data_IF_392841178543
#
_entry.id   IF_392841178543
#
_cell.length_a   1.000
_cell.length_b   1.000
_cell.length_c   1.000
_cell.angle_alpha   90.00
_cell.angle_beta   90.00
_cell.angle_gamma   90.00
#
_symmetry.space_group_name_H-M   'P 1'
#
loop_
_entity.id
_entity.type
_entity.pdbx_description
1 polymer ?
#
# COMPACT_ATOMS: atom_id res chain seq x y z
N UNK A 1 -60.09 59.43 55.56
CA UNK A 1 -60.06 58.43 54.64
C UNK A 1 -58.97 58.81 53.57
N UNK A 2 -57.76 57.77 53.73
CA UNK A 2 -56.77 58.29 53.37
C UNK A 2 -55.90 56.46 53.79
N UNK A 3 -55.71 55.39 53.18
CA UNK A 3 -55.38 54.59 53.30
C UNK A 3 -54.76 53.31 52.40
N UNK A 4 -54.78 53.34 51.70
CA UNK A 4 -54.53 51.90 50.53
C UNK A 4 -54.24 51.99 49.05
N UNK A 5 -52.65 52.83 48.81
CA UNK A 5 -52.49 53.31 47.91
C UNK A 5 -51.06 52.42 47.72
N UNK A 6 -49.68 52.35 48.63
CA UNK A 6 -48.85 51.73 48.97
C UNK A 6 -48.45 50.35 49.08
N UNK A 7 -49.66 49.94 48.81
CA UNK A 7 -49.56 48.34 49.63
C UNK A 7 -49.43 47.77 48.10
N UNK A 8 -50.10 47.95 47.06
CA UNK A 8 -50.08 47.58 45.51
C UNK A 8 -48.57 47.44 44.80
N UNK A 9 -48.01 48.57 45.31
CA UNK A 9 -46.77 48.62 44.70
C UNK A 9 -45.53 48.18 45.21
N UNK A 10 -45.73 47.59 46.60
CA UNK A 10 -44.50 46.50 47.18
C UNK A 10 -45.07 45.12 46.49
N UNK A 11 -46.03 44.82 46.13
CA UNK A 11 -46.06 43.61 45.74
C UNK A 11 -46.09 42.74 44.34
N UNK A 12 -46.00 44.61 43.70
CA UNK A 12 -45.80 44.28 42.32
C UNK A 12 -44.41 44.23 41.81
N UNK A 13 -43.34 45.17 42.70
CA UNK A 13 -42.11 44.73 42.65
C UNK A 13 -41.43 43.81 43.15
N UNK A 14 -41.87 43.00 43.98
CA UNK A 14 -41.40 41.83 44.50
C UNK A 14 -41.98 40.59 43.69
N UNK A 15 -43.26 40.53 42.94
CA UNK A 15 -43.74 39.73 41.77
C UNK A 15 -43.03 39.62 40.78
N UNK A 16 -42.08 41.13 40.17
CA UNK A 16 -41.74 41.60 39.13
C UNK A 16 -39.82 40.59 38.98
N UNK A 17 -39.62 40.99 40.40
CA UNK A 17 -37.75 40.23 40.74
C UNK A 17 -37.93 38.86 40.86
N UNK A 18 -39.21 37.97 41.53
CA UNK A 18 -39.22 37.03 41.37
C UNK A 18 -39.32 35.93 39.99
N UNK A 19 -40.02 36.97 39.24
CA UNK A 19 -39.92 36.32 37.68
C UNK A 19 -38.67 36.00 37.09
N UNK A 20 -38.02 37.44 37.47
CA UNK A 20 -36.47 37.55 36.52
C UNK A 20 -35.60 36.91 37.13
N UNK A 21 -35.83 35.93 38.49
CA UNK A 21 -34.64 35.34 38.95
C UNK A 21 -35.23 33.59 38.17
N UNK A 22 -36.51 33.67 38.28
CA UNK A 22 -36.97 32.48 37.78
C UNK A 22 -36.28 31.83 36.29
N UNK A 23 -36.17 33.37 35.22
CA UNK A 23 -36.00 33.40 34.04
C UNK A 23 -34.28 33.19 33.25
N UNK A 24 -33.92 33.96 34.76
CA UNK A 24 -32.29 33.68 34.89
C UNK A 24 -31.78 32.24 35.15
N UNK A 25 -32.41 31.17 35.60
CA UNK A 25 -31.98 30.14 36.24
C UNK A 25 -32.42 28.98 34.82
N UNK A 26 -33.10 29.14 34.18
CA UNK A 26 -33.89 28.46 32.78
C UNK A 26 -32.82 28.51 31.79
N UNK A 27 -31.86 29.91 31.77
CA UNK A 27 -31.03 30.03 30.83
C UNK A 27 -29.79 29.27 31.36
N UNK A 28 -29.51 28.87 32.49
CA UNK A 28 -28.08 27.89 32.57
C UNK A 28 -28.09 26.72 32.93
N UNK A 29 -29.92 26.56 31.91
CA UNK A 29 -29.50 24.63 32.52
C UNK A 29 -29.30 24.06 31.03
N UNK A 30 -28.79 24.98 29.75
CA UNK A 30 -28.84 24.60 28.32
C UNK A 30 -27.53 25.11 27.63
N UNK A 31 -26.37 24.63 28.64
CA UNK A 31 -25.16 24.24 28.25
C UNK A 31 -24.88 22.82 28.08
N UNK A 32 -25.87 22.51 26.44
CA UNK A 32 -25.26 20.95 26.11
C UNK A 32 -23.91 21.10 26.01
N UNK A 33 -23.59 19.92 26.35
CA UNK A 33 -22.12 19.76 26.82
C UNK A 33 -21.81 18.82 25.09
N UNK A 34 -21.22 19.59 24.36
CA UNK A 34 -20.81 19.75 22.83
C UNK A 34 -19.96 18.21 23.14
N UNK A 35 -20.27 17.26 22.14
CA UNK A 35 -19.36 16.13 22.44
C UNK A 35 -17.72 16.79 21.75
N UNK A 36 -16.64 16.80 22.97
CA UNK A 36 -15.82 16.98 22.20
C UNK A 36 -15.14 16.65 21.16
N UNK A 37 -14.55 17.62 20.26
CA UNK A 37 -14.45 17.62 19.25
C UNK A 37 -13.08 16.78 18.92
N UNK A 38 -12.98 16.07 17.95
CA UNK A 38 -11.69 14.71 17.65
C UNK A 38 -9.94 15.34 18.19
N UNK A 39 -10.63 17.22 16.85
CA UNK A 39 -9.59 17.41 16.98
C UNK A 39 -8.63 18.56 18.04
N UNK A 40 -9.66 18.76 19.02
CA UNK A 40 -8.80 19.38 19.88
C UNK A 40 -8.01 18.72 21.07
N UNK A 41 -7.61 17.45 20.94
CA UNK A 41 -6.55 17.45 21.78
C UNK A 41 -5.28 17.49 21.37
N UNK A 42 -5.13 18.74 21.12
CA UNK A 42 -3.48 19.22 20.92
C UNK A 42 -3.18 19.30 22.55
N UNK A 43 -2.41 18.36 22.62
CA UNK A 43 -1.76 17.84 24.28
C UNK A 43 -0.45 19.18 24.35
N UNK A 44 -0.08 19.98 24.91
CA UNK A 44 -0.02 20.85 25.32
C UNK A 44 1.81 20.53 26.20
N UNK A 45 2.00 19.08 26.38
CA UNK A 45 3.05 18.51 26.80
C UNK A 45 3.67 18.13 25.51
N UNK A 46 5.19 18.32 25.58
CA UNK A 46 5.99 17.46 24.10
C UNK A 46 6.04 16.00 23.59
N UNK A 47 5.08 15.61 24.24
CA UNK A 47 5.06 13.79 24.02
C UNK A 47 4.65 13.48 22.46
N UNK A 48 5.04 13.04 21.74
CA UNK A 48 4.66 12.32 20.44
C UNK A 48 3.58 11.37 20.88
N UNK A 49 2.09 11.57 20.02
CA UNK A 49 1.22 10.08 20.20
C UNK A 49 1.99 9.96 18.61
N UNK A 50 1.74 8.17 19.39
CA UNK A 50 2.18 7.24 18.33
C UNK A 50 1.53 6.11 18.15
N UNK A 51 0.65 6.33 17.04
CA UNK A 51 -0.75 5.56 16.32
C UNK A 51 0.03 4.47 16.04
N UNK A 52 -0.38 3.24 15.99
CA UNK A 52 -0.36 2.03 15.65
C UNK A 52 -1.66 0.95 15.28
N UNK A 53 -1.86 1.14 13.76
CA UNK A 53 -2.76 0.32 13.36
C UNK A 53 -2.31 -1.39 12.82
N UNK A 54 -3.10 -2.04 13.94
CA UNK A 54 -3.04 -3.07 14.07
C UNK A 54 -3.67 -4.48 13.30
N UNK A 55 -3.64 -5.55 12.73
CA UNK A 55 -4.49 -6.42 12.58
C UNK A 55 -4.29 -7.45 12.75
N UNK A 56 -5.38 -8.38 13.72
CA UNK A 56 -5.13 -9.84 14.43
C UNK A 56 -6.25 -10.17 13.13
N UNK A 57 -5.23 -11.79 13.54
CA UNK A 57 -5.81 -13.28 12.68
C UNK A 57 -5.34 -14.62 13.22
N UNK A 58 -6.21 -15.42 12.80
CA UNK A 58 -6.39 -16.68 13.71
C UNK A 58 -5.36 -17.55 12.65
N UNK A 59 -5.27 -18.67 13.00
CA UNK A 59 -4.66 -19.62 12.38
C UNK A 59 -4.81 -19.80 11.08
N UNK A 60 -5.75 -19.49 10.69
CA UNK A 60 -6.93 -19.79 8.89
C UNK A 60 -6.37 -18.18 8.63
N UNK A 61 -5.80 -17.12 9.01
CA UNK A 61 -5.35 -16.14 8.24
C UNK A 61 -7.06 -14.93 8.38
N UNK A 62 -7.79 -15.21 9.05
CA UNK A 62 -9.17 -15.05 9.35
C UNK A 62 -9.28 -14.04 10.28
N UNK A 63 -9.72 -12.26 10.14
CA UNK A 63 -9.76 -11.47 11.38
C UNK A 63 -10.48 -11.70 12.23
N UNK A 64 -9.84 -11.71 13.69
CA UNK A 64 -10.02 -11.87 15.10
C UNK A 64 -10.69 -10.77 15.57
N UNK A 65 -12.50 -10.61 15.37
CA UNK A 65 -13.08 -9.35 16.13
C UNK A 65 -12.93 -9.58 17.58
N UNK A 66 -13.39 -8.19 18.05
CA UNK A 66 -13.98 -8.15 19.49
C UNK A 66 -12.83 -8.39 20.39
N UNK A 67 -11.68 -8.47 20.35
CA UNK A 67 -10.55 -7.98 21.12
C UNK A 67 -10.49 -6.52 21.61
N UNK A 68 -10.06 -6.11 22.84
CA UNK A 68 -10.32 -4.88 23.82
C UNK A 68 -8.59 -4.38 24.18
N UNK A 69 -8.81 -3.11 24.17
CA UNK A 69 -7.85 -2.83 24.82
C UNK A 69 -6.39 -3.52 25.69
N UNK A 70 -7.20 -4.63 26.42
CA UNK A 70 -6.30 -5.06 27.90
C UNK A 70 -5.83 -6.27 26.69
N UNK A 71 -6.69 -6.40 25.66
CA UNK A 71 -5.65 -7.79 25.24
C UNK A 71 -4.62 -7.25 24.15
N UNK A 72 -3.94 -6.25 24.34
CA UNK A 72 -2.82 -6.04 23.56
C UNK A 72 -1.36 -5.66 24.22
N UNK A 73 -0.27 -5.50 24.21
CA UNK A 73 0.60 -5.27 24.47
C UNK A 73 1.66 -4.70 23.75
N UNK A 74 2.28 -3.37 23.96
CA UNK A 74 2.43 -2.56 22.86
C UNK A 74 4.38 -2.74 23.61
N UNK A 75 5.30 -2.56 22.60
CA UNK A 75 6.42 -2.02 23.01
C UNK A 75 7.37 -1.40 22.22
N UNK A 76 7.78 -0.43 22.57
CA UNK A 76 8.33 0.30 21.95
C UNK A 76 10.14 0.21 22.52
N UNK A 77 10.78 -0.42 21.58
CA UNK A 77 12.39 -0.79 22.05
C UNK A 77 12.30 -1.65 22.76
N UNK A 78 11.80 -2.89 22.81
CA UNK A 78 11.01 -4.02 23.64
C UNK A 78 10.90 -3.62 24.85
N UNK A 79 10.59 -2.23 25.26
CA UNK A 79 10.05 -1.58 26.97
C UNK A 79 8.36 -1.19 26.23
N UNK A 80 7.73 -2.09 27.31
CA UNK A 80 6.96 -2.05 27.48
C UNK A 80 5.92 -0.32 27.44
N UNK A 81 4.51 -0.32 26.55
CA UNK A 81 4.35 1.09 26.75
C UNK A 81 2.84 1.33 27.02
N UNK A 82 1.80 1.68 27.62
CA UNK A 82 0.75 2.09 27.79
C UNK A 82 0.09 2.34 26.79
N UNK A 83 -1.06 1.62 26.27
CA UNK A 83 -1.90 2.11 25.24
C UNK A 83 -2.80 3.07 26.05
N UNK A 84 -2.72 4.25 25.02
CA UNK A 84 -3.82 5.36 25.35
C UNK A 84 -4.78 5.31 25.13
N UNK A 85 -4.87 5.14 23.52
CA UNK A 85 -5.99 5.30 22.92
C UNK A 85 -6.19 3.75 21.77
N UNK A 86 -7.28 3.64 22.60
CA UNK A 86 -7.97 2.14 21.63
C UNK A 86 -9.61 2.37 20.82
N UNK A 87 -9.39 1.93 19.80
CA UNK A 87 -10.51 1.89 18.87
C UNK A 87 -10.22 0.56 18.05
N UNK A 88 -11.48 0.03 18.35
CA UNK A 88 -11.83 -1.45 17.81
C UNK A 88 -12.95 -1.23 16.26
N UNK A 89 -13.28 0.60 16.08
CA UNK A 89 -14.11 0.78 15.08
C UNK A 89 -13.64 1.25 14.22
N UNK A 90 -14.56 0.92 13.22
CA UNK A 90 -14.24 1.39 11.62
C UNK A 90 -13.57 2.96 12.13
N UNK A 91 -12.25 3.32 11.92
CA UNK A 91 -11.38 4.75 11.56
C UNK A 91 -11.52 4.49 9.73
N UNK A 92 -11.81 5.85 9.74
CA UNK A 92 -11.84 6.62 7.91
C UNK A 92 -10.72 6.12 7.44
N UNK A 93 -10.04 5.81 6.00
CA UNK A 93 -8.63 5.96 5.68
C UNK A 93 -8.48 6.90 4.37
N UNK A 94 -7.29 7.62 4.71
CA UNK A 94 -6.90 8.39 3.22
C UNK A 94 -5.94 6.99 2.70
N UNK A 95 -6.81 6.70 1.34
CA UNK A 95 -5.84 5.77 0.50
C UNK A 95 -5.49 6.19 -0.51
N UNK A 96 -4.29 6.28 -0.97
CA UNK A 96 -3.79 5.85 -2.30
C UNK A 96 -3.73 4.80 -2.94
N UNK A 97 -4.00 4.78 -4.29
CA UNK A 97 -4.03 4.16 -5.28
C UNK A 97 -2.88 4.10 -6.27
N UNK A 98 -2.32 2.94 -6.20
CA UNK A 98 -1.05 2.74 -7.60
C UNK A 98 -1.25 1.59 -8.47
N UNK A 99 -1.79 1.97 -9.52
CA UNK A 99 -1.90 0.97 -10.79
C UNK A 99 -0.85 1.21 -11.99
N UNK A 100 -0.68 -0.12 -12.09
CA UNK A 100 0.43 -0.61 -13.17
C UNK A 100 -0.35 -0.37 -14.29
N UNK A 101 0.07 0.68 -15.38
CA UNK A 101 -0.02 0.68 -16.55
C UNK A 101 1.21 0.81 -17.76
N UNK A 102 2.10 -0.76 -17.16
CA UNK A 102 3.07 -0.76 -18.12
C UNK A 102 2.53 -1.61 -19.49
N UNK A 103 3.42 -1.87 -20.31
CA UNK A 103 2.98 -2.59 -21.30
C UNK A 103 2.41 -4.39 -21.19
N UNK A 104 3.13 -4.55 -19.82
CA UNK A 104 2.46 -6.26 -19.66
C UNK A 104 1.22 -6.15 -19.08
N UNK A 105 0.43 -4.98 -18.59
CA UNK A 105 -0.73 -5.32 -18.32
C UNK A 105 -1.81 -4.66 -19.62
N UNK A 106 -1.13 -4.71 -20.79
CA UNK A 106 -2.40 -4.84 -21.86
C UNK A 106 -3.43 -5.87 -21.86
N UNK A 107 -4.23 -5.51 -22.58
CA UNK A 107 -5.46 -6.71 -22.96
C UNK A 107 -6.58 -6.51 -21.75
N UNK A 108 -6.94 -7.93 -21.33
CA UNK A 108 -7.66 -8.31 -20.24
C UNK A 108 -7.19 -7.95 -18.76
N UNK A 109 -6.13 -7.68 -18.43
CA UNK A 109 -5.62 -7.38 -16.91
C UNK A 109 -5.66 -5.93 -16.52
N UNK A 110 -5.44 -4.91 -17.67
CA UNK A 110 -5.68 -3.44 -17.06
C UNK A 110 -7.64 -3.27 -17.01
N UNK A 111 -8.37 -4.17 -18.21
CA UNK A 111 -9.66 -4.43 -17.84
C UNK A 111 -10.22 -4.44 -16.73
N UNK A 112 -9.80 -5.69 -16.22
CA UNK A 112 -10.19 -6.37 -14.86
C UNK A 112 -9.47 -5.60 -13.66
N UNK A 113 -8.35 -4.94 -13.71
CA UNK A 113 -7.90 -4.11 -13.41
C UNK A 113 -9.27 -3.11 -12.49
N UNK A 114 -9.35 -2.42 -14.24
CA UNK A 114 -10.79 -1.10 -13.73
C UNK A 114 -11.41 -1.60 -13.20
N UNK A 115 -12.10 -2.79 -13.85
CA UNK A 115 -13.59 -3.13 -13.26
C UNK A 115 -13.38 -3.58 -11.70
N UNK A 116 -12.12 -4.06 -10.71
CA UNK A 116 -12.14 -4.40 -9.20
C UNK A 116 -11.95 -3.75 -8.61
N UNK A 117 -11.52 -2.28 -9.26
CA UNK A 117 -11.13 -0.80 -8.40
C UNK A 117 -12.26 0.09 -8.58
N UNK A 118 -13.59 -0.22 -9.71
CA UNK A 118 -14.18 0.50 -9.57
C UNK A 118 -15.24 -0.09 -8.73
N UNK A 119 -15.81 -1.32 -8.51
CA UNK A 119 -15.96 -2.19 -7.76
C UNK A 119 -15.82 -1.84 -6.36
N UNK A 120 -14.61 -1.91 -5.69
CA UNK A 120 -13.78 -1.72 -4.32
C UNK A 120 -13.90 0.19 -4.60
N UNK A 121 -14.07 0.73 -5.18
CA UNK A 121 -14.53 2.17 -4.94
C UNK A 121 -16.00 2.24 -4.36
N UNK A 122 -16.60 1.93 -5.16
CA UNK A 122 -18.28 1.79 -5.18
C UNK A 122 -18.85 1.04 -3.55
N UNK A 123 -18.11 -0.20 -3.53
CA UNK A 123 -19.61 -1.27 -3.01
C UNK A 123 -18.82 -1.82 -1.85
N UNK A 124 -16.99 -1.41 -1.57
CA UNK A 124 -15.97 -1.79 -0.66
C UNK A 124 -15.90 -0.70 0.48
N UNK A 125 -15.49 0.43 -0.26
CA UNK A 125 -15.24 1.64 0.71
C UNK A 125 -15.95 2.33 1.01
N UNK A 126 -16.69 3.15 2.19
CA UNK A 126 -16.72 3.76 2.96
C UNK A 126 -16.61 4.64 2.23
N UNK A 127 -17.88 6.36 2.53
CA UNK A 127 -18.21 7.32 2.02
C UNK A 127 -16.87 8.37 2.78
N UNK A 128 -16.79 8.22 3.50
CA UNK A 128 -16.05 9.08 4.97
C UNK A 128 -14.57 8.96 3.76
N UNK A 129 -13.70 7.30 3.17
CA UNK A 129 -12.35 7.71 2.99
C UNK A 129 -12.65 8.60 1.59
N UNK A 130 -11.35 8.92 1.75
CA UNK A 130 -10.54 9.74 0.88
C UNK A 130 -9.28 9.02 -0.06
N UNK A 131 -9.70 9.19 -1.43
CA UNK A 131 -8.69 8.71 -2.18
C UNK A 131 -8.35 9.65 -3.14
N UNK A 132 -6.77 9.42 -3.14
CA UNK A 132 -5.74 9.87 -4.78
C UNK A 132 -5.42 8.37 -5.65
N UNK A 133 -5.36 8.91 -6.38
CA UNK A 133 -5.10 7.98 -7.73
C UNK A 133 -3.78 8.56 -8.60
N UNK A 134 -2.92 7.26 -8.63
CA UNK A 134 -1.53 7.45 -9.50
C UNK A 134 -1.78 6.47 -10.64
N UNK A 135 -1.34 5.86 -11.86
CA UNK A 135 -0.88 5.34 -12.44
C UNK A 135 1.01 5.17 -12.73
N UNK A 136 1.32 4.04 -13.24
CA UNK A 136 2.74 4.39 -13.24
C UNK A 136 2.86 3.31 -14.67
N UNK A 137 3.76 3.68 -15.28
CA UNK A 137 4.65 2.95 -16.33
C UNK A 137 6.42 3.42 -16.67
N UNK A 138 6.75 3.76 -17.41
CA UNK A 138 8.18 5.01 -17.46
C UNK A 138 8.09 5.78 -16.48
N UNK A 139 7.00 6.27 -15.66
CA UNK A 139 6.69 7.13 -14.95
C UNK A 139 6.01 7.23 -14.22
N UNK A 140 5.94 7.88 -12.42
CA UNK A 140 4.39 7.94 -12.22
C UNK A 140 3.86 9.02 -12.53
N UNK A 141 2.56 8.80 -12.62
CA UNK A 141 1.42 10.14 -13.14
C UNK A 141 0.18 10.21 -12.41
N UNK A 142 0.12 11.27 -11.45
CA UNK A 142 -1.09 11.71 -10.30
C UNK A 142 -2.36 11.81 -11.26
N UNK A 143 -3.17 11.00 -11.48
CA UNK A 143 -4.30 10.67 -12.49
C UNK A 143 -5.59 11.89 -11.41
N UNK A 144 -5.93 11.37 -10.20
CA UNK A 144 -6.74 12.20 -9.66
C UNK A 144 -5.98 12.14 -7.97
N UNK A 145 -6.22 13.53 -7.68
CA UNK A 145 -5.74 14.35 -6.39
C UNK A 145 -7.19 13.74 -5.26
N UNK A 146 -6.35 14.19 -3.95
CA UNK A 146 -7.67 13.62 -2.70
C UNK A 146 -9.16 14.46 -2.91
N UNK A 147 -10.05 12.89 -3.37
CA UNK A 147 -11.38 13.27 -2.89
C UNK A 147 -12.19 12.02 -2.42
N UNK A 148 -13.24 12.69 -2.21
CA UNK A 148 -14.22 11.33 -1.78
C UNK A 148 -15.62 11.02 -2.74
N UNK A 149 -14.99 11.75 -3.92
CA UNK A 149 -16.05 11.90 -5.10
C UNK A 149 -15.87 10.80 -5.87
N UNK A 150 -16.20 9.24 -6.09
CA UNK A 150 -16.14 7.99 -6.75
C UNK A 150 -16.46 8.18 -7.84
N UNK A 151 -17.36 9.41 -8.71
CA UNK A 151 -17.64 9.10 -9.98
C UNK A 151 -16.24 9.87 -10.69
N UNK A 152 -15.50 10.79 -10.17
CA UNK A 152 -14.11 11.45 -10.32
C UNK A 152 -13.00 10.22 -10.14
N UNK A 153 -12.93 9.32 -9.32
CA UNK A 153 -12.09 8.61 -9.56
C UNK A 153 -12.55 7.25 -10.58
N UNK A 154 -13.50 6.89 -10.67
CA UNK A 154 -13.95 6.25 -11.87
C UNK A 154 -13.38 6.21 -13.20
N UNK A 155 -14.35 7.68 -13.38
CA UNK A 155 -13.62 8.31 -14.93
C UNK A 155 -12.67 8.46 -14.73
N UNK A 156 -11.27 8.35 -13.77
CA UNK A 156 -9.82 8.48 -13.84
C UNK A 156 -9.17 6.88 -14.21
N UNK A 157 -9.99 5.94 -13.59
CA UNK A 157 -9.82 4.43 -13.88
C UNK A 157 -10.22 4.17 -15.36
N UNK A 158 -11.22 4.50 -16.12
CA UNK A 158 -11.20 4.46 -17.00
C UNK A 158 -11.06 4.79 -18.19
N UNK A 159 -9.34 5.80 -18.06
CA UNK A 159 -8.47 6.35 -18.73
C UNK A 159 -7.19 5.76 -18.82
N UNK A 160 -7.35 4.77 -17.99
CA UNK A 160 -6.16 3.43 -18.14
C UNK A 160 -5.95 3.33 -19.24
N UNK A 161 -4.67 3.20 -19.79
CA UNK A 161 -4.59 2.19 -21.25
C UNK A 161 -2.60 1.80 -20.72
N UNK A 162 -2.56 0.56 -21.31
CA UNK A 162 -1.60 0.26 -20.88
C UNK A 162 0.21 -0.15 -21.57
N UNK A 163 0.91 0.95 -21.87
CA UNK A 163 1.99 1.03 -22.36
C UNK A 163 3.49 1.12 -21.71
N UNK A 164 5.00 0.92 -22.33
CA UNK A 164 5.97 1.40 -21.40
C UNK A 164 6.43 0.06 -20.31
N UNK A 165 7.36 1.07 -19.56
CA UNK A 165 8.07 0.02 -18.98
C UNK A 165 7.18 0.04 -17.36
N UNK A 166 7.78 -0.14 -16.29
CA UNK A 166 7.23 -0.29 -14.85
C UNK A 166 8.37 0.45 -13.76
N UNK A 167 7.91 1.42 -13.76
CA UNK A 167 8.67 2.64 -12.46
C UNK A 167 8.01 2.47 -11.41
N UNK A 168 7.51 1.22 -10.28
CA UNK A 168 6.84 1.13 -9.70
C UNK A 168 7.83 1.76 -8.29
N UNK A 169 8.97 1.75 -7.78
CA UNK A 169 9.32 1.97 -6.58
C UNK A 169 8.85 3.67 -6.53
N UNK A 170 9.56 4.34 -8.03
CA UNK A 170 9.12 5.77 -8.13
C UNK A 170 8.14 6.38 -7.61
N UNK A 171 6.76 5.27 -8.29
CA UNK A 171 5.66 6.04 -8.30
C UNK A 171 5.06 5.66 -6.90
N UNK A 172 5.80 4.45 -5.71
CA UNK A 172 5.64 4.22 -4.28
C UNK A 172 6.13 5.77 -3.48
N UNK A 173 7.08 5.70 -3.68
CA UNK A 173 8.17 7.48 -3.61
C UNK A 173 7.58 8.20 -3.86
N UNK A 174 6.62 8.78 -4.72
CA UNK A 174 5.94 9.44 -4.84
C UNK A 174 4.33 9.78 -3.85
N UNK A 175 4.14 8.50 -4.01
CA UNK A 175 2.82 8.29 -2.96
C UNK A 175 3.07 8.25 -1.50
N UNK A 176 4.11 7.71 -0.69
CA UNK A 176 3.94 7.95 0.30
C UNK A 176 3.86 9.62 0.44
N UNK A 177 4.81 10.70 0.24
CA UNK A 177 4.47 11.53 0.94
C UNK A 177 3.04 12.74 0.78
N UNK A 178 2.50 11.75 -0.24
CA UNK A 178 1.22 12.26 -0.25
C UNK A 178 0.56 11.42 0.47
N UNK A 179 0.00 10.36 0.69
CA UNK A 179 -0.91 9.56 1.45
C UNK A 179 -0.44 9.83 3.18
N UNK A 180 0.72 10.64 3.55
CA UNK A 180 0.93 10.99 4.39
C UNK A 180 -0.19 12.50 4.83
N UNK A 181 -0.16 12.86 3.76
CA UNK A 181 -1.03 14.54 3.98
C UNK A 181 -2.80 13.96 4.11
N UNK A 182 -2.78 12.94 4.16
CA UNK A 182 -4.44 12.72 3.38
C UNK A 182 -4.96 13.25 5.26
N UNK A 183 -5.88 13.24 5.19
CA UNK A 183 -6.97 14.05 6.21
C UNK A 183 -7.54 12.74 7.22
N UNK A 184 -7.32 11.89 7.21
CA UNK A 184 -7.91 10.61 7.67
C UNK A 184 -6.99 10.11 8.52
N UNK A 185 -6.92 9.78 9.83
CA UNK A 185 -5.97 9.35 10.91
C UNK A 185 -5.41 7.98 10.64
N UNK A 186 -5.90 7.12 9.46
CA UNK A 186 -5.37 6.30 8.65
C UNK A 186 -4.98 6.25 7.86
N UNK A 187 -3.51 5.74 7.42
CA UNK A 187 -2.97 6.38 6.29
C UNK A 187 -2.79 4.84 5.39
N UNK A 188 -3.29 4.60 4.09
CA UNK A 188 -2.48 3.25 3.19
C UNK A 188 -2.58 3.82 1.85
N UNK A 189 -1.57 2.33 1.47
CA UNK A 189 -1.21 2.41 -0.21
C UNK A 189 -1.72 1.36 -0.39
N UNK A 190 -2.57 1.26 -1.76
CA UNK A 190 -2.52 0.21 -2.37
C UNK A 190 -2.32 0.09 -3.65
N UNK A 191 -0.98 -0.75 -4.00
CA UNK A 191 -0.06 -1.23 -5.42
C UNK A 191 -0.79 -2.26 -6.09
N UNK A 192 -0.94 -2.36 -7.34
CA UNK A 192 -1.66 -3.35 -8.48
C UNK A 192 -0.27 -3.16 -9.14
N UNK A 193 0.36 -4.30 -9.49
CA UNK A 193 1.75 -4.53 -10.76
C UNK A 193 1.43 -6.34 -10.95
N UNK A 194 2.00 -6.26 -12.39
CA UNK A 194 1.89 -7.96 -12.87
C UNK A 194 3.64 -7.82 -13.22
N UNK A 195 4.70 -6.69 -12.95
CA UNK A 195 6.28 -6.97 -13.19
C UNK A 195 6.49 -6.71 -11.91
N UNK A 196 8.03 -7.17 -12.79
CA UNK A 196 9.07 -6.22 -12.22
C UNK A 196 9.63 -4.56 -12.27
N UNK A 197 10.05 -3.93 -11.26
CA UNK A 197 10.35 -2.73 -11.41
C UNK A 197 11.63 -2.71 -12.35
N UNK A 198 11.33 -1.85 -13.29
CA UNK A 198 12.35 -1.87 -14.88
C UNK A 198 13.02 -0.51 -15.44
N UNK A 199 12.07 0.63 -14.49
CA UNK A 199 12.22 1.98 -15.14
C UNK A 199 12.31 3.03 -14.05
N UNK A 200 12.54 2.47 -12.84
CA UNK A 200 12.65 3.37 -11.65
C UNK A 200 14.26 4.30 -11.32
N UNK A 201 13.76 5.20 -11.14
CA UNK A 201 15.48 5.84 -10.16
C UNK A 201 15.52 5.05 -9.17
N UNK A 202 14.40 5.48 -8.22
CA UNK A 202 14.60 5.50 -6.60
C UNK A 202 15.40 3.29 -6.53
N UNK A 203 16.04 3.48 -5.64
CA UNK A 203 16.18 2.03 -5.39
C UNK A 203 15.37 1.60 -4.22
N UNK A 204 15.17 -0.05 -3.96
CA UNK A 204 14.48 -0.71 -3.18
C UNK A 204 14.62 -0.40 -1.72
N UNK A 205 16.13 -0.14 -1.33
CA UNK A 205 17.03 0.25 -0.09
C UNK A 205 15.73 1.67 0.72
N UNK A 206 16.10 2.35 -0.21
CA UNK A 206 15.81 3.89 0.07
C UNK A 206 14.35 3.86 0.00
N UNK A 207 13.78 3.04 -1.14
CA UNK A 207 11.75 3.06 -0.73
C UNK A 207 11.96 2.26 0.80
N UNK A 208 12.43 1.34 0.86
CA UNK A 208 12.55 0.74 2.35
C UNK A 208 12.27 1.74 3.59
N UNK A 209 13.29 2.04 3.38
CA UNK A 209 14.04 3.53 4.68
C UNK A 209 12.38 4.28 4.38
N UNK A 210 12.02 5.19 3.22
CA UNK A 210 11.03 5.99 3.20
C UNK A 210 9.89 5.28 3.79
N UNK A 211 9.46 4.18 3.22
CA UNK A 211 8.24 3.51 4.10
C UNK A 211 8.26 3.46 5.64
N UNK A 212 9.16 3.06 5.89
CA UNK A 212 9.60 2.67 7.34
C UNK A 212 9.70 4.40 8.05
N UNK A 213 10.19 5.30 7.87
CA UNK A 213 9.50 6.33 8.06
C UNK A 213 8.35 6.99 8.18
N UNK A 214 7.57 6.41 7.44
CA UNK A 214 5.99 6.64 7.35
C UNK A 214 4.93 6.24 8.10
N UNK A 215 3.93 6.52 8.21
CA UNK A 215 2.63 5.74 9.28
C UNK A 215 2.05 5.20 8.50
N UNK A 216 2.83 4.97 6.87
CA UNK A 216 1.53 4.45 5.44
C UNK A 216 1.42 3.34 5.85
N UNK A 217 0.28 2.06 5.51
CA UNK A 217 0.51 1.09 5.61
C UNK A 217 0.32 0.61 3.79
N UNK A 218 1.48 0.21 3.24
CA UNK A 218 1.55 -0.39 2.31
C UNK A 218 1.01 -1.84 2.05
N UNK A 219 -0.29 -2.01 1.29
CA UNK A 219 -0.83 -3.18 0.31
C UNK A 219 -0.05 -3.29 -1.00
N UNK A 220 0.21 -4.33 -1.47
CA UNK A 220 0.64 -4.63 -2.72
C UNK A 220 -0.20 -6.15 -3.29
N UNK A 221 -0.73 -5.93 -4.55
CA UNK A 221 -1.67 -6.98 -5.44
C UNK A 221 -0.52 -7.28 -6.31
N UNK A 222 0.12 -8.46 -6.88
CA UNK A 222 1.14 -8.94 -7.59
C UNK A 222 0.43 -9.58 -8.73
N UNK A 223 0.18 -9.45 -9.81
CA UNK A 223 -0.32 -10.23 -10.60
C UNK A 223 0.86 -11.35 -11.31
N UNK A 224 0.94 -12.71 -11.41
CA UNK A 224 1.49 -13.46 -11.56
C UNK A 224 1.28 -13.76 -13.07
N UNK A 225 2.02 -13.42 -14.23
CA UNK A 225 1.20 -13.58 -15.49
C UNK A 225 1.83 -15.35 -15.93
N UNK A 226 1.65 -15.96 -14.93
CA UNK A 226 2.28 -17.05 -15.23
C UNK A 226 1.22 -18.07 -16.20
N UNK A 227 -0.05 -17.32 -15.87
CA UNK A 227 -1.16 -17.94 -16.49
C UNK A 227 -0.81 -18.35 -17.97
N UNK A 228 -1.40 -20.12 -18.31
CA UNK A 228 -1.32 -20.65 -19.90
C UNK A 228 -0.49 -20.09 -20.92
N UNK A 229 0.22 -20.57 -21.58
CA UNK A 229 0.74 -20.78 -23.21
C UNK A 229 -0.71 -19.82 -24.13
N UNK A 230 -1.20 -18.73 -24.64
CA UNK A 230 -2.04 -18.69 -25.37
C UNK A 230 -1.67 -19.86 -26.25
N UNK A 231 -2.41 -20.56 -26.58
CA UNK A 231 -2.56 -21.20 -27.76
C UNK A 231 -3.40 -20.53 -28.64
N UNK A 232 -2.76 -19.84 -29.85
CA UNK A 232 -3.16 -19.24 -30.48
C UNK A 232 -3.66 -20.38 -31.82
N UNK A 233 -5.00 -20.69 -31.96
CA UNK A 233 -4.92 -21.39 -33.08
C UNK A 233 -4.89 -20.93 -34.31
N UNK A 234 -4.32 -21.36 -34.96
CA UNK A 234 -3.71 -21.01 -36.34
C UNK A 234 -2.26 -21.15 -36.65
N UNK A 235 -0.55 -20.79 -35.68
CA UNK A 235 0.48 -20.94 -36.46
C UNK A 235 0.36 -22.44 -36.24
N UNK A 236 0.18 -23.13 -37.28
CA UNK A 236 1.19 -24.80 -37.33
C UNK A 236 2.39 -24.77 -36.83
N UNK A 237 2.35 -25.52 -36.07
CA UNK A 237 3.76 -25.65 -35.51
C UNK A 237 4.58 -26.00 -36.65
N UNK A 238 5.64 -24.79 -36.79
CA UNK A 238 7.23 -25.37 -37.84
C UNK A 238 7.78 -27.16 -37.22
N UNK A 239 7.60 -27.94 -37.31
CA UNK A 239 8.37 -29.58 -37.11
C UNK A 239 9.72 -29.00 -36.88
N UNK A 240 10.36 -29.39 -35.73
CA UNK A 240 11.75 -29.07 -35.35
C UNK A 240 12.54 -29.53 -37.06
N UNK A 241 13.53 -28.87 -37.18
CA UNK A 241 13.78 -28.91 -38.75
C UNK A 241 15.14 -29.31 -38.20
N UNK A 242 15.43 -31.07 -38.24
CA UNK A 242 16.46 -32.12 -38.06
C UNK A 242 17.43 -31.73 -39.03
N UNK A 243 18.25 -30.36 -38.39
CA UNK A 243 19.33 -30.19 -39.58
C UNK A 243 19.97 -31.89 -39.94
N UNK A 244 20.31 -32.48 -41.36
CA UNK A 244 21.06 -33.56 -41.47
C UNK A 244 22.44 -33.50 -40.91
N UNK A 245 23.29 -34.46 -40.54
CA UNK A 245 24.32 -34.28 -39.96
C UNK A 245 25.07 -33.92 -41.38
N UNK A 246 25.75 -32.84 -41.46
CA UNK A 246 26.79 -32.24 -42.17
C UNK A 246 28.16 -33.51 -42.91
N UNK A 247 27.88 -33.78 -43.81
CA UNK A 247 28.61 -34.64 -44.54
C UNK A 247 30.02 -34.48 -44.28
N UNK A 248 30.96 -35.48 -43.65
CA UNK A 248 32.47 -34.76 -43.52
C UNK A 248 32.97 -34.26 -45.08
N UNK A 249 34.30 -33.18 -44.18
CA UNK A 249 34.85 -32.37 -45.42
C UNK A 249 35.95 -33.56 -46.14
N UNK A 250 35.83 -33.50 -47.35
CA UNK A 250 37.08 -34.17 -48.19
C UNK A 250 38.07 -33.81 -48.19
N UNK A 251 38.79 -34.72 -47.67
CA UNK A 251 40.59 -35.35 -47.02
C UNK A 251 41.02 -34.62 -48.65
N UNK A 252 41.68 -33.68 -48.63
CA UNK A 252 42.79 -33.55 -49.69
C UNK A 252 43.26 -34.86 -50.02
N UNK A 253 43.36 -35.21 -51.58
CA UNK A 253 44.50 -36.24 -51.68
C UNK A 253 45.60 -35.92 -51.96
N UNK A 254 46.73 -36.59 -51.88
CA UNK A 254 48.06 -35.74 -51.74
C UNK A 254 48.44 -35.70 -53.68
N UNK A 255 48.87 -34.40 -53.79
CA UNK A 255 49.27 -34.67 -55.47
C UNK A 255 50.42 -35.20 -55.68
N UNK A 256 51.08 -36.16 -56.63
CA UNK A 256 52.15 -36.36 -56.83
C UNK A 256 53.17 -35.34 -57.36
N UNK A 257 54.14 -35.01 -56.97
CA UNK A 257 55.35 -34.25 -57.58
C UNK A 257 55.32 -32.95 -57.20
N UNK A 258 55.19 -32.51 -55.74
CA UNK A 258 55.85 -30.99 -55.42
C UNK A 258 56.98 -31.30 -54.61
N UNK A 259 58.35 -31.11 -54.72
CA UNK A 259 58.81 -30.90 -53.66
C UNK A 259 58.68 -30.41 -53.10
N UNK A 260 58.85 -31.37 -51.35
CA UNK A 260 59.20 -30.17 -49.69
C UNK A 260 60.06 -29.46 -49.70
N UNK A 261 59.37 -28.18 -49.88
CA UNK A 261 60.51 -26.67 -49.39
C UNK A 261 59.89 -26.67 -47.86
N UNK A 262 60.66 -26.66 -47.84
CA UNK A 262 60.82 -26.18 -45.66
C UNK A 262 60.30 -25.03 -45.86
N UNK A 263 58.83 -24.96 -44.95
CA UNK A 263 57.96 -24.11 -45.14
C UNK A 263 57.82 -23.45 -43.35
N UNK A 264 58.36 -22.38 -43.03
CA UNK A 264 57.61 -21.49 -41.93
C UNK A 264 56.45 -22.19 -41.56
N UNK A 265 56.07 -22.44 -40.35
CA UNK A 265 55.03 -22.64 -39.29
C UNK A 265 54.89 -21.22 -38.57
N UNK A 266 53.83 -20.42 -38.89
CA UNK A 266 53.17 -19.16 -37.72
C UNK A 266 52.95 -19.93 -36.24
N UNK A 267 53.78 -19.43 -35.67
CA UNK A 267 53.17 -19.75 -34.11
C UNK A 267 51.38 -19.78 -34.24
N UNK A 268 50.51 -20.58 -33.16
CA UNK A 268 49.52 -20.75 -33.37
C UNK A 268 48.62 -19.59 -32.52
N UNK A 269 48.20 -18.61 -32.85
CA UNK A 269 46.69 -17.43 -32.35
C UNK A 269 46.26 -17.91 -31.45
N UNK A 270 46.69 -18.35 -30.14
CA UNK A 270 45.58 -17.96 -28.91
C UNK A 270 44.72 -16.64 -29.41
N UNK A 271 43.30 -17.15 -29.63
CA UNK A 271 42.15 -16.70 -30.35
C UNK A 271 41.46 -17.10 -29.90
N UNK A 272 41.25 -17.94 -29.06
CA UNK A 272 39.78 -18.34 -28.26
C UNK A 272 38.31 -17.52 -28.25
N UNK A 273 38.43 -17.42 -29.61
CA UNK A 273 36.56 -17.43 -30.01
C UNK A 273 35.61 -17.89 -28.92
N UNK A 274 35.44 -18.07 -27.95
CA UNK A 274 34.16 -18.83 -27.50
C UNK A 274 32.69 -18.36 -28.21
N UNK A 275 32.21 -19.67 -28.51
CA UNK A 275 31.52 -19.04 -29.13
C UNK A 275 30.15 -18.58 -27.49
N UNK A 276 29.68 -17.29 -28.46
CA UNK A 276 28.48 -16.39 -27.30
C UNK A 276 27.68 -17.49 -28.16
N UNK A 277 27.13 -18.62 -27.22
CA UNK A 277 25.72 -18.90 -27.19
C UNK A 277 25.17 -18.84 -25.83
N UNK A 278 24.85 -17.35 -25.97
CA UNK A 278 24.38 -17.03 -24.86
C UNK A 278 22.80 -16.81 -25.27
N UNK A 279 22.34 -18.20 -24.96
CA UNK A 279 21.17 -18.51 -24.45
C UNK A 279 20.10 -17.14 -23.42
N UNK A 280 20.08 -16.56 -24.02
CA UNK A 280 19.09 -14.81 -23.74
C UNK A 280 18.18 -15.51 -22.29
N UNK A 281 18.37 -16.07 -21.21
CA UNK A 281 17.68 -16.35 -20.24
C UNK A 281 16.94 -14.94 -19.20
N UNK A 282 17.00 -13.99 -20.14
CA UNK A 282 16.74 -12.77 -19.60
C UNK A 282 15.31 -12.46 -19.97
N UNK A 283 14.43 -12.98 -20.76
CA UNK A 283 12.99 -12.40 -21.65
C UNK A 283 12.03 -13.27 -21.03
N UNK A 284 12.39 -14.61 -20.11
CA UNK A 284 11.46 -15.49 -19.52
C UNK A 284 11.10 -14.66 -17.88
N UNK A 285 12.45 -14.45 -17.26
CA UNK A 285 12.06 -14.05 -15.79
C UNK A 285 11.32 -12.14 -15.97
N UNK A 286 11.64 -11.98 -16.59
CA UNK A 286 11.09 -10.04 -17.13
C UNK A 286 9.61 -10.07 -16.60
N UNK A 287 8.80 -11.12 -17.17
CA UNK A 287 7.23 -11.12 -17.18
C UNK A 287 6.68 -11.86 -15.43
N UNK A 288 7.63 -12.43 -14.56
CA UNK A 288 7.07 -12.70 -13.78
C UNK A 288 7.27 -11.78 -12.34
N UNK A 289 5.89 -11.55 -11.44
CA UNK A 289 6.65 -10.82 -10.58
C UNK A 289 7.01 -10.55 -9.59
N UNK A 290 7.49 -9.66 -8.89
CA UNK A 290 8.88 -9.92 -7.90
C UNK A 290 8.32 -9.75 -6.64
N UNK A 291 7.57 -10.98 -6.16
CA UNK A 291 7.27 -11.30 -5.17
C UNK A 291 8.13 -10.81 -4.02
N UNK A 292 9.49 -11.17 -3.91
CA UNK A 292 10.60 -10.57 -3.02
C UNK A 292 10.15 -8.88 -2.65
N UNK A 293 10.55 -8.24 -3.87
CA UNK A 293 10.33 -6.70 -4.04
C UNK A 293 8.92 -6.25 -3.48
N UNK A 294 7.46 -6.97 -3.84
CA UNK A 294 6.45 -6.52 -3.02
C UNK A 294 6.63 -6.75 -1.53
N UNK A 295 6.52 -7.96 -0.85
CA UNK A 295 7.15 -8.10 0.04
C UNK A 295 8.10 -6.76 1.13
N UNK A 296 8.98 -6.61 0.63
CA UNK A 296 9.86 -6.01 1.27
C UNK A 296 9.50 -4.55 1.29
N UNK A 297 8.26 -3.97 0.06
CA UNK A 297 7.56 -2.90 0.61
C UNK A 297 6.36 -2.79 1.39
N UNK A 298 6.19 -3.67 1.96
CA UNK A 298 4.89 -4.28 2.88
C UNK A 298 5.05 -4.41 4.19
N UNK A 299 5.87 -5.16 4.19
CA UNK A 299 6.34 -5.90 5.75
C UNK A 299 6.57 -5.26 6.61
N UNK A 300 7.27 -4.24 6.33
CA UNK A 300 7.49 -3.24 7.59
C UNK A 300 6.69 -2.55 7.38
N UNK A 301 5.86 -1.78 6.93
CA UNK A 301 4.64 -0.77 7.06
C UNK A 301 3.26 -1.55 8.09
N UNK A 302 3.07 -2.89 7.82
CA UNK A 302 2.21 -3.64 8.70
C UNK A 302 1.02 -4.02 8.03
N UNK A 303 1.28 -3.60 6.28
CA UNK A 303 0.17 -4.02 5.53
C UNK A 303 0.54 -5.30 4.99
N UNK A 304 0.37 -5.89 3.91
CA UNK A 304 0.72 -7.21 3.23
C UNK A 304 0.76 -7.15 1.47
N UNK A 305 1.33 -8.15 1.15
CA UNK A 305 1.43 -8.55 -0.38
C UNK A 305 0.57 -9.88 -0.90
N UNK A 306 -0.66 -9.77 -1.80
CA UNK A 306 -1.36 -10.83 -2.22
C UNK A 306 -0.74 -10.96 -3.63
N UNK A 307 -0.33 -12.19 -4.16
CA UNK A 307 0.21 -12.51 -5.02
C UNK A 307 -0.81 -13.53 -5.44
N UNK A 308 -1.33 -13.24 -7.00
CA UNK A 308 -2.81 -13.85 -7.64
C UNK A 308 -2.36 -14.22 -8.76
N UNK A 309 -2.96 -15.21 -9.44
CA UNK A 309 -2.55 -16.16 -10.66
C UNK A 309 -2.96 -15.40 -12.14
N UNK A 310 -4.18 -14.70 -11.73
CA UNK A 310 -5.12 -14.72 -12.95
C UNK A 310 -5.63 -13.30 -12.38
N UNK A 311 -5.51 -12.26 -13.58
CA UNK A 311 -6.66 -11.22 -13.06
C UNK A 311 -7.70 -10.48 -12.86
N UNK A 312 -8.59 -12.00 -13.16
CA UNK A 312 -9.95 -12.20 -12.31
C UNK A 312 -10.12 -12.65 -11.04
N UNK A 313 -8.92 -12.83 -10.49
CA UNK A 313 -8.75 -12.83 -9.08
C UNK A 313 -8.47 -10.99 -8.14
N UNK A 314 -8.21 -10.80 -9.36
CA UNK A 314 -8.53 -9.15 -8.50
C UNK A 314 -9.47 -8.84 -7.98
N UNK A 315 -10.58 -9.24 -8.37
CA UNK A 315 -11.96 -8.51 -7.40
C UNK A 315 -11.53 -9.00 -5.82
N UNK A 316 -11.57 -10.60 -5.78
CA UNK A 316 -11.45 -11.08 -4.43
C UNK A 316 -10.44 -10.77 -3.69
N UNK A 317 -9.15 -10.33 -4.25
CA UNK A 317 -7.92 -9.67 -3.50
C UNK A 317 -8.05 -8.33 -2.87
N UNK A 318 -8.90 -7.16 -3.74
CA UNK A 318 -9.34 -5.94 -3.38
C UNK A 318 -10.16 -5.87 -2.06
N UNK A 319 -10.82 -6.90 -2.75
CA UNK A 319 -12.40 -7.25 -1.08
C UNK A 319 -11.70 -7.48 -0.32
N UNK A 320 -10.92 -8.55 0.11
CA UNK A 320 -10.16 -8.92 1.00
C UNK A 320 -8.95 -7.63 1.77
N UNK A 321 -8.59 -6.85 1.11
CA UNK A 321 -7.88 -6.06 1.68
C UNK A 321 -8.96 -4.49 2.08
N UNK A 322 -10.14 -4.35 1.27
CA UNK A 322 -11.13 -3.55 2.20
C UNK A 322 -11.70 -4.20 3.35
N UNK A 323 -11.92 -5.62 3.17
CA UNK A 323 -12.47 -6.27 5.02
C UNK A 323 -11.46 -5.71 5.74
N UNK A 324 -9.90 -5.91 5.96
CA UNK A 324 -9.03 -6.04 6.76
C UNK A 324 -8.71 -4.26 7.01
N UNK A 325 -9.10 -3.32 5.53
CA UNK A 325 -9.28 -2.04 5.80
C UNK A 325 -10.24 -1.40 7.15
N UNK A 326 -11.23 -2.02 6.74
CA UNK A 326 -12.32 -2.09 7.61
C UNK A 326 -12.34 -2.47 8.81
N UNK A 327 -11.34 -3.44 9.82
CA UNK A 327 -11.66 -4.28 10.82
C UNK A 327 -10.13 -3.95 11.62
N UNK A 328 -9.66 -3.55 11.28
CA UNK A 328 -8.08 -2.88 11.96
C UNK A 328 -8.50 -2.45 13.53
N UNK A 329 -7.31 -2.65 13.93
CA UNK A 329 -7.27 -2.26 15.63
C UNK A 329 -6.33 -0.85 15.42
N UNK A 330 -7.04 0.17 15.78
CA UNK A 330 -6.51 1.70 15.86
C UNK A 330 -5.54 1.67 17.33
N UNK A 331 -4.48 1.41 18.09
CA UNK A 331 -3.62 1.95 18.99
C UNK A 331 -2.96 3.05 19.06
N UNK A 332 -2.97 4.18 19.77
CA UNK A 332 -2.18 5.09 20.10
C UNK A 332 -1.66 5.04 21.51
N UNK A 333 -0.34 5.38 21.80
CA UNK A 333 0.34 5.67 22.93
C UNK A 333 1.28 6.34 22.89
N UNK A 334 1.88 7.28 23.81
CA UNK A 334 2.94 8.42 24.05
C UNK A 334 4.30 7.81 24.26
N UNK A 335 4.94 8.25 22.93
CA UNK A 335 6.49 7.73 22.66
C UNK A 335 6.92 8.16 23.87
N UNK A 336 7.40 7.15 24.13
CA UNK A 336 9.34 6.84 25.22
C UNK A 336 10.53 7.49 25.07
N UNK A 337 10.71 7.91 23.48
CA UNK A 337 11.42 8.76 22.94
C UNK A 337 11.77 9.95 22.94
N UNK A 338 12.58 10.44 22.95
CA UNK A 338 13.14 12.16 22.62
C UNK A 338 12.83 12.60 21.25
N UNK A 339 12.46 13.48 20.74
CA UNK A 339 12.83 13.32 19.16
C UNK A 339 14.64 13.91 18.83
N UNK A 340 14.92 12.43 18.55
CA UNK A 340 16.39 11.94 18.60
C UNK A 340 16.66 11.66 16.73
N UNK A 341 15.62 11.87 16.17
CA UNK A 341 15.44 11.49 14.76
C UNK A 341 15.88 9.83 14.40
N UNK A 342 15.82 9.52 15.57
CA UNK A 342 16.36 7.38 15.53
C UNK A 342 15.28 6.80 15.07
N UNK A 343 15.28 5.54 14.64
CA UNK A 343 14.40 4.56 14.26
C UNK A 343 13.83 3.61 16.09
N UNK A 344 13.14 4.19 16.17
CA UNK A 344 12.25 3.08 17.39
C UNK A 344 11.27 1.98 16.82
N UNK A 345 11.77 0.60 17.59
CA UNK A 345 10.95 -0.63 16.74
C UNK A 345 9.75 -0.30 17.47
N UNK A 346 8.53 -1.21 16.89
CA UNK A 346 7.60 -1.18 17.65
C UNK A 346 7.30 -3.15 17.33
N UNK A 347 6.30 -3.20 18.33
CA UNK A 347 5.96 -4.52 18.67
C UNK A 347 4.50 -4.33 19.23
N UNK A 348 3.55 -5.39 18.72
CA UNK A 348 2.13 -5.67 19.24
C UNK A 348 2.12 -6.31 19.27
N UNK A 349 1.67 -7.57 20.73
CA UNK A 349 1.61 -8.56 20.75
C UNK A 349 0.40 -8.53 21.63
N UNK A 350 -0.88 -9.90 21.44
CA UNK A 350 -1.87 -10.50 21.82
C UNK A 350 -1.52 -11.53 23.00
N UNK A 351 -2.69 -11.20 23.31
CA UNK A 351 -2.50 -12.01 25.47
C UNK A 351 -2.81 -13.72 24.51
N UNK A 352 -3.73 -13.52 23.59
CA UNK A 352 -3.67 -15.44 23.05
C UNK A 352 -2.61 -15.55 21.80
N UNK A 353 -1.59 -15.91 22.00
CA UNK A 353 -0.35 -16.31 21.57
C UNK A 353 -0.71 -17.22 19.98
N UNK A 354 -1.96 -17.49 19.98
CA UNK A 354 -2.47 -18.54 19.16
C UNK A 354 -2.60 -17.74 17.65
N UNK A 355 -3.15 -16.15 17.47
CA UNK A 355 -2.99 -15.30 17.03
C UNK A 355 -1.82 -14.66 16.42
N UNK A 356 -2.48 -14.38 15.59
CA UNK A 356 -0.89 -13.36 14.58
C UNK A 356 -1.22 -12.19 14.63
N UNK A 357 -0.34 -11.30 15.19
CA UNK A 357 -0.35 -9.62 14.86
C UNK A 357 0.63 -8.84 13.29
N UNK A 358 -0.36 -8.19 12.82
CA UNK A 358 0.82 -7.26 11.79
C UNK A 358 0.10 -5.83 11.98
N UNK A 359 1.68 -5.47 12.35
CA UNK A 359 1.68 -3.71 12.55
C UNK A 359 2.89 -2.75 11.90
N UNK A 360 3.00 -2.07 11.59
CA UNK A 360 4.25 -1.25 11.43
C UNK A 360 5.72 -1.89 13.00
N UNK A 361 6.50 -2.25 11.81
CA UNK A 361 7.55 -2.26 12.53
C UNK A 361 8.22 -1.13 13.36
N UNK A 362 8.16 -0.07 13.11
CA UNK A 362 8.55 1.20 13.89
C UNK A 362 8.73 2.57 13.51
N UNK A 363 8.95 3.60 13.74
CA UNK A 363 8.78 4.78 13.38
C UNK A 363 10.32 5.34 13.24
N UNK A 364 10.62 6.68 12.90
CA UNK A 364 11.70 7.66 12.90
C UNK A 364 11.00 8.78 13.80
N UNK A 365 11.60 9.21 15.14
CA UNK A 365 11.10 9.77 16.02
C UNK A 365 11.52 11.27 15.61
N UNK A 366 10.74 12.49 15.46
CA UNK A 366 10.83 13.76 14.71
C UNK A 366 10.35 14.94 15.00
#
# INVERSE_FOLDING_TARGET
>A
MSTNVHDRSARARLAATAAAIAVASMVAAAQQTQPPDPSSFRFKSGVELINVTATVADANGRFVPGLRQEDFAVYEDDQPVQVTHFSAERVPVSLGIAVDTSGSMAGTKIQEAQDALDRFLYDLLDRRDEIFLYRFANAPVLLQDWTTDRESLSRALGRLYANGGTAMYDCVAEAIPMAMRGSNPKKSLLVISDGNDTSSRTRIDDLKQQIRQSEVLVYAIGIDGSGEPTYHPGTPARPPTVNPPRPPAPVPFPIPGVPRGRGWYPPPSSGGSQPKGGWSRSSVDSDRVNVVALRDMTDDSGGRTEIIRDARDLNPSTASIADELSKQYYLGYPSLGKRDGRWHSIRVEVRNKSFRVRARRGYVAS
#
